data_IF_691950727158
#
_entry.id   IF_691950727158
#
_cell.length_a   1.000
_cell.length_b   1.000
_cell.length_c   1.000
_cell.angle_alpha   90.00
_cell.angle_beta   90.00
_cell.angle_gamma   90.00
#
_symmetry.space_group_name_H-M   'P 1'
#
loop_
_entity.id
_entity.type
_entity.pdbx_description
1 polymer ?
#
# COMPACT_ATOMS: atom_id res chain seq x y z
N UNK A 1 15.91 10.23 -14.13
CA UNK A 1 14.90 9.23 -12.64
C UNK A 1 14.19 8.70 -13.40
N UNK A 2 13.46 7.60 -13.18
CA UNK A 2 12.67 6.86 -13.51
C UNK A 2 11.22 6.84 -12.78
N UNK A 3 10.36 7.46 -13.18
CA UNK A 3 9.21 7.48 -12.74
C UNK A 3 8.02 6.51 -13.24
N UNK A 4 7.05 5.80 -12.70
CA UNK A 4 6.01 5.04 -12.85
C UNK A 4 4.94 5.44 -11.90
N UNK A 5 3.50 5.52 -12.45
CA UNK A 5 2.38 6.07 -12.00
C UNK A 5 2.13 6.93 -11.00
N UNK A 6 3.34 8.37 -11.29
CA UNK A 6 3.35 9.05 -10.49
C UNK A 6 4.08 9.02 -9.21
N UNK A 7 4.75 7.92 -9.33
CA UNK A 7 6.01 7.37 -8.30
C UNK A 7 7.36 7.45 -8.77
N UNK A 8 8.82 8.02 -7.71
CA UNK A 8 9.82 8.21 -8.19
C UNK A 8 10.61 6.84 -8.13
N UNK A 9 11.24 6.01 -8.36
CA UNK A 9 11.95 4.50 -8.24
C UNK A 9 13.49 4.81 -7.62
N UNK A 10 13.40 4.24 -6.55
CA UNK A 10 14.76 4.67 -6.28
C UNK A 10 15.92 3.97 -6.95
N UNK A 11 16.78 4.45 -7.29
CA UNK A 11 18.04 4.36 -8.22
C UNK A 11 18.78 3.25 -8.31
N UNK A 12 19.32 3.04 -7.18
CA UNK A 12 20.57 2.24 -6.85
C UNK A 12 19.91 0.51 -6.53
N UNK A 13 18.10 0.58 -6.16
CA UNK A 13 17.60 -0.74 -6.58
C UNK A 13 17.14 -1.82 -7.65
N UNK A 14 17.68 -2.82 -7.41
CA UNK A 14 16.96 -3.69 -8.47
C UNK A 14 15.75 -3.51 -9.32
N UNK A 15 15.33 -3.63 -10.36
CA UNK A 15 13.96 -3.04 -10.26
C UNK A 15 13.21 -3.91 -9.83
N UNK A 16 13.27 -5.05 -9.54
CA UNK A 16 12.18 -6.19 -8.82
C UNK A 16 11.93 -5.11 -7.41
N UNK A 17 12.80 -4.71 -6.85
CA UNK A 17 12.41 -4.35 -5.75
C UNK A 17 12.41 -2.92 -5.37
N UNK A 18 12.54 -2.31 -6.46
CA UNK A 18 12.21 -0.78 -7.08
C UNK A 18 10.49 -0.22 -7.18
N UNK A 19 9.57 -1.18 -8.07
CA UNK A 19 8.77 -1.43 -8.48
C UNK A 19 7.89 -1.57 -7.03
N UNK A 20 8.73 -2.35 -6.08
CA UNK A 20 7.44 -2.48 -4.90
C UNK A 20 7.45 -0.98 -4.40
N UNK A 21 7.65 -0.02 -4.69
CA UNK A 21 7.44 0.85 -3.94
C UNK A 21 6.28 1.64 -4.48
N UNK A 22 5.78 1.03 -6.01
CA UNK A 22 4.72 2.08 -6.24
C UNK A 22 3.37 1.28 -5.21
N UNK A 23 2.46 1.92 -4.51
CA UNK A 23 1.22 1.41 -4.28
C UNK A 23 0.14 0.24 -5.10
N UNK A 24 0.10 -1.07 -4.42
CA UNK A 24 -0.26 -2.11 -5.32
C UNK A 24 0.29 -2.70 -5.93
N UNK A 25 1.84 -3.06 -5.88
CA UNK A 25 2.51 -3.52 -6.25
C UNK A 25 3.44 -4.25 -5.43
N UNK A 26 3.46 -5.82 -5.07
CA UNK A 26 4.03 -6.46 -4.33
C UNK A 26 5.47 -6.80 -4.46
N UNK A 27 6.24 -7.78 -3.89
CA UNK A 27 7.37 -8.23 -4.48
C UNK A 27 6.58 -9.73 -5.69
N UNK A 28 5.60 -10.47 -5.62
CA UNK A 28 4.92 -11.01 -6.43
C UNK A 28 4.37 -10.81 -7.73
N UNK A 29 4.04 -9.78 -7.30
CA UNK A 29 3.67 -9.36 -8.75
C UNK A 29 4.36 -8.06 -9.64
N UNK A 30 5.59 -7.57 -8.78
CA UNK A 30 6.57 -7.06 -9.70
C UNK A 30 7.08 -8.49 -10.17
N UNK A 31 7.82 -9.59 -9.75
CA UNK A 31 8.28 -10.50 -10.25
C UNK A 31 7.68 -11.13 -11.37
N UNK A 32 6.43 -11.51 -11.57
CA UNK A 32 5.59 -11.58 -12.30
C UNK A 32 5.29 -10.74 -13.48
N UNK A 33 5.31 -9.59 -13.51
CA UNK A 33 5.01 -8.52 -14.27
C UNK A 33 6.72 -8.63 -15.00
N UNK A 34 7.89 -8.64 -14.45
CA UNK A 34 9.19 -8.60 -14.72
C UNK A 34 9.14 -9.45 -16.09
N UNK A 35 8.81 -10.96 -15.76
CA UNK A 35 8.56 -11.96 -16.02
C UNK A 35 8.09 -11.74 -17.60
N UNK A 36 6.53 -11.41 -17.44
CA UNK A 36 6.04 -11.53 -18.61
C UNK A 36 6.35 -10.11 -19.75
N UNK A 37 6.77 -9.09 -18.66
CA UNK A 37 7.23 -8.22 -20.04
C UNK A 37 8.80 -8.45 -20.66
N UNK A 38 9.72 -9.75 -20.17
CA UNK A 38 10.89 -9.83 -20.37
C UNK A 38 12.13 -8.91 -19.97
N UNK A 39 11.79 -8.33 -18.88
CA UNK A 39 12.98 -7.36 -18.28
C UNK A 39 13.66 -7.94 -17.05
N UNK A 40 15.22 -8.19 -17.29
CA UNK A 40 15.73 -8.83 -16.11
C UNK A 40 15.15 -8.26 -14.49
N UNK A 41 15.15 -9.10 -13.62
CA UNK A 41 14.77 -8.36 -12.66
C UNK A 41 15.95 -7.84 -11.59
N UNK A 42 17.52 -8.44 -12.21
CA UNK A 42 18.55 -7.66 -11.05
C UNK A 42 19.31 -6.41 -11.72
N UNK A 43 18.51 -5.84 -13.49
CA UNK A 43 19.04 -4.82 -13.72
C UNK A 43 18.29 -3.73 -12.51
N UNK A 44 19.22 -2.69 -12.08
CA UNK A 44 19.50 -1.80 -11.66
C UNK A 44 18.16 -0.84 -12.46
N UNK A 45 17.42 -0.02 -11.02
CA UNK A 45 16.58 1.11 -11.55
C UNK A 45 17.26 2.36 -12.88
N UNK A 46 18.22 2.41 -12.08
CA UNK A 46 19.07 3.49 -13.68
C UNK A 46 19.67 2.89 -14.33
N UNK A 47 19.64 1.90 -14.84
CA UNK A 47 20.16 1.33 -16.18
C UNK A 47 18.92 0.82 -16.64
N UNK A 48 17.97 0.65 -16.36
CA UNK A 48 16.55 0.65 -17.60
C UNK A 48 16.73 1.39 -18.91
N UNK A 49 16.71 0.99 -19.90
CA UNK A 49 16.34 1.52 -20.77
C UNK A 49 14.77 2.02 -21.21
N UNK A 50 14.84 3.49 -21.98
CA UNK A 50 13.15 3.90 -22.50
C UNK A 50 12.39 3.08 -22.72
N UNK A 51 12.50 1.82 -23.32
CA UNK A 51 12.06 0.81 -24.19
C UNK A 51 11.21 0.01 -22.62
N UNK A 52 12.23 -0.18 -22.12
CA UNK A 52 11.86 -1.08 -21.11
C UNK A 52 11.16 -0.76 -20.12
N UNK A 53 11.48 0.75 -19.46
CA UNK A 53 10.17 1.61 -18.79
C UNK A 53 9.04 1.55 -19.29
N UNK A 54 9.08 2.00 -20.59
CA UNK A 54 7.56 2.09 -21.55
C UNK A 54 6.89 0.65 -21.32
N UNK A 55 7.48 -0.24 -21.53
CA UNK A 55 7.00 -1.64 -21.34
C UNK A 55 6.44 -1.70 -19.53
N UNK A 56 7.25 -1.09 -19.13
CA UNK A 56 6.94 -1.67 -17.80
C UNK A 56 5.09 -0.27 -17.38
N UNK A 57 5.45 0.57 -17.91
CA UNK A 57 4.41 1.59 -17.43
C UNK A 57 3.08 1.10 -18.47
N UNK A 58 3.09 0.87 -19.76
CA UNK A 58 1.97 -0.10 -20.30
C UNK A 58 1.15 -1.06 -19.80
N UNK A 59 2.66 -2.06 -19.49
CA UNK A 59 2.12 -3.28 -18.49
C UNK A 59 1.06 -3.07 -17.20
N UNK A 60 1.42 -1.35 -16.62
CA UNK A 60 0.62 -1.06 -15.21
C UNK A 60 -0.46 -0.53 -15.33
N UNK A 61 -0.33 -0.16 -16.72
CA UNK A 61 -1.43 0.56 -17.30
C UNK A 61 -2.91 -0.18 -17.42
N UNK A 62 -2.56 -1.13 -18.40
CA UNK A 62 -3.14 -2.34 -19.10
C UNK A 62 -3.81 -3.39 -17.82
N UNK A 63 -3.06 -3.65 -17.26
CA UNK A 63 -3.12 -5.06 -16.13
C UNK A 63 -3.30 -4.75 -14.52
N UNK A 64 -2.61 -3.92 -13.92
CA UNK A 64 -3.10 -3.61 -12.76
C UNK A 64 -3.27 -2.05 -12.82
N UNK A 65 -4.15 -2.41 -10.74
CA UNK A 65 -4.55 -1.05 -10.32
C UNK A 65 -3.60 -0.46 -8.96
N UNK A 66 -2.94 0.99 -9.24
CA UNK A 66 -2.09 0.93 -8.11
C UNK A 66 -2.32 2.62 -8.07
N UNK A 67 -1.59 3.01 -6.87
CA UNK A 67 -1.66 4.03 -6.54
C UNK A 67 -2.71 4.66 -6.37
N UNK A 68 -3.47 6.69 -7.07
CA UNK A 68 -4.70 6.65 -6.70
C UNK A 68 -5.46 5.89 -6.58
N UNK A 69 -5.73 4.74 -7.98
CA UNK A 69 -7.17 4.43 -8.15
C UNK A 69 -7.27 3.47 -7.37
N UNK A 70 -6.01 2.36 -7.48
CA UNK A 70 -6.14 1.27 -5.96
C UNK A 70 -6.32 1.89 -4.47
N UNK A 71 -6.54 3.35 -3.91
CA UNK A 71 -6.48 3.97 -3.07
C UNK A 71 -7.70 4.67 -3.08
N UNK A 72 -8.47 4.92 -4.15
CA UNK A 72 -9.88 4.92 -4.34
C UNK A 72 -10.79 3.67 -4.12
N UNK A 73 -10.68 2.51 -4.65
CA UNK A 73 -11.16 1.49 -4.58
C UNK A 73 -11.19 0.67 -3.40
N UNK A 74 -9.96 0.94 -2.48
CA UNK A 74 -10.13 0.46 -1.13
C UNK A 74 -10.78 1.30 -0.11
N UNK A 75 -11.05 2.75 -0.14
CA UNK A 75 -11.94 3.64 0.42
C UNK A 75 -13.16 3.33 0.13
N UNK A 76 -13.32 3.11 -1.20
CA UNK A 76 -15.05 3.00 -1.50
C UNK A 76 -15.31 1.75 -0.67
N UNK A 77 -14.39 0.46 -0.93
CA UNK A 77 -15.01 -0.43 -0.36
C UNK A 77 -15.35 -0.76 1.63
N UNK A 78 -14.63 0.06 1.33
CA UNK A 78 -14.45 0.46 3.50
C UNK A 78 -15.39 1.46 3.75
N UNK A 79 -15.85 2.16 2.61
CA UNK A 79 -17.14 3.15 2.92
C UNK A 79 -18.47 2.33 3.02
N UNK A 80 -18.19 1.53 1.88
CA UNK A 80 -19.40 0.53 1.77
C UNK A 80 -19.49 -0.56 2.93
N UNK A 81 -18.43 -0.94 3.57
CA UNK A 81 -18.59 -1.61 4.88
C UNK A 81 -19.37 -1.14 5.18
N UNK A 82 -19.32 0.32 6.02
CA UNK A 82 -19.55 0.80 6.99
C UNK A 82 -20.81 1.64 6.50
N UNK A 83 -21.39 1.68 5.34
CA UNK A 83 -22.72 2.02 5.11
C UNK A 83 -23.76 0.84 5.28
N UNK A 84 -23.62 -0.01 4.89
CA UNK A 84 -24.01 -1.45 5.53
C UNK A 84 -24.32 -1.50 6.80
N UNK A 85 -23.66 -1.38 7.60
CA UNK A 85 -23.46 -1.47 8.81
C UNK A 85 -22.97 -3.12 9.43
N UNK A 86 -22.27 -3.54 8.67
CA UNK A 86 -21.42 -5.05 8.77
C UNK A 86 -20.88 -4.84 10.17
N UNK A 87 -20.31 -6.01 10.80
CA UNK A 87 -19.65 -5.98 11.78
C UNK A 87 -17.96 -5.24 11.47
N UNK A 88 -17.27 -5.68 10.13
CA UNK A 88 -16.39 -5.23 9.73
C UNK A 88 -16.42 -3.61 9.16
N UNK A 89 -17.42 -3.36 8.62
CA UNK A 89 -17.89 -1.24 8.88
C UNK A 89 -17.71 -0.89 10.60
N UNK A 90 -18.40 -1.53 11.34
CA UNK A 90 -18.39 -0.81 12.46
C UNK A 90 -17.05 -0.80 12.97
N UNK A 91 -15.99 -1.76 12.47
CA UNK A 91 -14.74 -1.45 12.86
C UNK A 91 -13.70 -0.75 12.66
N UNK A 92 -13.79 -0.77 10.87
CA UNK A 92 -13.53 0.31 10.18
C UNK A 92 -14.24 2.05 10.97
N UNK A 93 -14.99 1.99 11.36
CA UNK A 93 -15.73 3.47 11.71
C UNK A 93 -15.20 4.00 12.88
N UNK A 94 -14.96 2.86 14.20
CA UNK A 94 -14.07 3.28 15.45
C UNK A 94 -12.68 2.98 15.46
N UNK A 95 -12.01 3.07 14.19
CA UNK A 95 -10.69 2.95 14.20
C UNK A 95 -10.26 1.76 14.30
N UNK A 96 -10.49 0.76 14.69
CA UNK A 96 -10.54 -0.66 15.70
C UNK A 96 -9.93 -2.04 14.73
N UNK A 97 -9.11 -2.82 14.82
CA UNK A 97 -8.73 -4.02 14.03
C UNK A 97 -10.27 -4.43 13.76
N UNK A 98 -9.84 -5.25 11.95
CA UNK A 98 -11.44 -5.74 11.42
C UNK A 98 -11.32 -7.12 11.85
N UNK A 99 -9.71 -7.90 12.13
CA UNK A 99 -9.98 -9.66 12.01
C UNK A 99 -9.84 -9.83 13.28
N UNK A 100 -10.94 -9.69 14.39
CA UNK A 100 -10.82 -10.46 15.45
C UNK A 100 -9.37 -10.26 16.34
N UNK A 101 -8.60 -9.11 16.36
CA UNK A 101 -7.86 -9.12 16.99
C UNK A 101 -8.14 -8.72 18.82
N UNK A 102 -6.94 -8.34 19.36
CA UNK A 102 -7.31 -8.19 20.66
C UNK A 102 -7.10 -7.01 20.87
N UNK A 103 -8.24 -6.03 21.24
CA UNK A 103 -7.93 -4.61 21.02
C UNK A 103 -7.42 -3.99 22.52
N UNK A 104 -7.58 -4.96 23.63
CA UNK A 104 -7.48 -4.39 25.20
C UNK A 104 -5.97 -3.63 25.38
N UNK A 105 -4.84 -4.49 25.01
CA UNK A 105 -2.98 -4.57 25.21
C UNK A 105 -2.30 -4.16 23.78
N UNK A 106 -2.58 -4.26 22.92
CA UNK A 106 -2.36 -3.95 21.80
C UNK A 106 -2.97 -3.37 20.67
N UNK A 107 -2.39 -3.38 19.30
CA UNK A 107 -3.60 -3.01 18.14
C UNK A 107 -3.16 -1.89 17.64
N UNK A 108 -2.04 -1.38 17.98
CA UNK A 108 -1.42 -0.02 17.99
C UNK A 108 -1.28 0.64 16.57
N UNK A 109 -1.36 -0.25 15.83
CA UNK A 109 -1.42 0.26 14.41
C UNK A 109 -2.73 0.40 13.85
N UNK A 110 -3.74 0.13 14.11
CA UNK A 110 -5.12 1.06 13.91
C UNK A 110 -5.15 1.94 14.77
N UNK A 111 -5.18 1.66 16.25
CA UNK A 111 -5.95 2.71 17.38
C UNK A 111 -4.51 3.98 17.25
N UNK A 112 -3.27 3.56 16.55
CA UNK A 112 -2.14 4.96 16.93
C UNK A 112 -1.50 4.73 18.50
N UNK A 113 -0.71 6.08 18.60
CA UNK A 113 0.04 5.47 19.74
C UNK A 113 -0.73 5.85 20.72
N UNK A 114 -0.13 5.30 22.05
CA UNK A 114 -1.18 5.67 23.31
C UNK A 114 -1.09 7.11 23.54
N UNK A 115 -2.40 7.41 24.18
CA UNK A 115 -2.47 8.71 24.50
C UNK A 115 -3.20 8.85 26.04
N UNK A 116 -2.00 9.90 26.65
CA UNK A 116 -2.91 10.16 28.14
C UNK A 116 -4.16 10.93 28.01
N UNK A 117 -4.77 10.50 29.22
CA UNK A 117 -5.97 11.41 29.24
C UNK A 117 -5.77 12.39 30.30
N UNK A 118 -5.72 13.78 29.97
CA UNK A 118 -5.11 14.81 31.18
C UNK A 118 -5.83 15.07 32.73
N UNK A 119 -7.60 14.75 32.15
CA UNK A 119 -8.57 13.87 33.10
C UNK A 119 -8.30 13.37 34.02
N UNK A 120 -8.34 12.08 33.46
CA UNK A 120 -7.50 10.73 33.99
C UNK A 120 -6.09 11.57 35.10
N UNK A 121 -5.36 11.81 34.39
CA UNK A 121 -4.17 11.85 35.10
C UNK A 121 -4.55 13.12 36.48
N UNK A 122 -5.23 13.86 36.71
CA UNK A 122 -5.51 14.64 37.61
C UNK A 122 -6.28 14.22 38.93
N UNK A 123 -7.20 13.29 38.04
CA UNK A 123 -7.75 12.01 39.08
C UNK A 123 -6.74 11.33 39.87
N UNK A 124 -5.44 11.42 39.40
CA UNK A 124 -4.39 10.46 40.32
C UNK A 124 -4.13 10.55 41.45
N UNK A 125 -3.51 12.11 41.45
CA UNK A 125 -3.03 13.14 42.40
C UNK A 125 -4.03 13.09 43.88
#
# INVERSE_FOLDING_TARGET
>A
MARIAGVDLPREKRVEIGLTYIYGIGLTTSQKMLAEVGVNPDTRVKDLSETELSKLREYIEHNLKVEGDLRREVSLNIKRLIEIGCYRGVRHRHGLPVRGQNTKQNARTRKGPKKTIAGKKKATK
#
